data_IF_464056928011
#
_entry.id   IF_464056928011
#
_cell.length_a   1.000
_cell.length_b   1.000
_cell.length_c   1.000
_cell.angle_alpha   90.00
_cell.angle_beta   90.00
_cell.angle_gamma   90.00
#
_symmetry.space_group_name_H-M   'P 1'
#
loop_
_entity.id
_entity.type
_entity.pdbx_description
1 polymer ?
#
# COMPACT_ATOMS: atom_id res chain seq x y z
N UNK A 1 35.96 -56.97 25.65
CA UNK A 1 35.70 -55.97 26.58
C UNK A 1 36.07 -54.43 25.79
N UNK A 2 34.85 -53.56 25.85
CA UNK A 2 35.21 -52.48 24.84
C UNK A 2 35.33 -51.17 25.74
N UNK A 3 36.61 -50.03 25.95
CA UNK A 3 36.70 -49.00 26.61
C UNK A 3 36.28 -48.07 26.10
N UNK A 4 34.70 -47.04 25.89
CA UNK A 4 34.24 -46.14 25.88
C UNK A 4 34.87 -45.05 26.68
N UNK A 5 36.03 -44.10 25.66
CA UNK A 5 35.83 -42.92 26.50
C UNK A 5 35.49 -41.79 25.92
N UNK A 6 34.56 -40.67 26.88
CA UNK A 6 33.49 -39.87 27.11
C UNK A 6 34.74 -38.46 27.41
N UNK A 7 35.10 -37.81 25.99
CA UNK A 7 35.47 -36.56 26.07
C UNK A 7 34.57 -35.95 26.87
N UNK A 8 34.81 -34.88 27.53
CA UNK A 8 34.13 -33.84 28.16
C UNK A 8 34.83 -32.74 27.44
N UNK A 9 33.81 -32.02 26.55
CA UNK A 9 34.22 -30.81 25.56
C UNK A 9 33.65 -29.57 27.08
N UNK A 10 34.94 -28.74 27.38
CA UNK A 10 34.43 -27.62 28.41
C UNK A 10 34.53 -26.70 27.36
N UNK A 11 33.59 -25.69 26.77
CA UNK A 11 34.07 -25.13 25.30
C UNK A 11 33.42 -24.10 25.71
N UNK A 12 34.27 -22.81 26.17
CA UNK A 12 34.30 -21.00 26.41
C UNK A 12 33.50 -20.88 25.69
N UNK A 13 32.24 -20.82 26.77
CA UNK A 13 31.17 -19.83 25.65
C UNK A 13 30.76 -18.70 27.10
N UNK A 14 31.08 -17.56 26.30
CA UNK A 14 31.41 -16.43 26.68
C UNK A 14 29.75 -16.12 27.85
N UNK A 15 29.34 -15.78 28.81
CA UNK A 15 28.13 -15.79 29.11
C UNK A 15 27.27 -14.45 28.17
N UNK A 16 26.24 -14.76 27.54
CA UNK A 16 25.37 -14.28 26.73
C UNK A 16 24.75 -13.73 27.72
N UNK A 17 24.10 -14.19 28.69
CA UNK A 17 22.46 -13.90 29.52
C UNK A 17 22.87 -12.28 30.25
N UNK A 18 23.99 -11.57 30.11
CA UNK A 18 24.35 -10.31 30.31
C UNK A 18 23.36 -9.37 29.51
N UNK A 19 23.65 -9.79 28.11
CA UNK A 19 23.04 -9.12 27.23
C UNK A 19 21.78 -9.24 27.01
N UNK A 20 20.74 -10.69 27.03
CA UNK A 20 19.22 -10.56 27.44
C UNK A 20 18.78 -10.40 28.64
N UNK A 21 19.17 -9.77 29.66
CA UNK A 21 18.64 -9.18 30.58
C UNK A 21 18.24 -7.88 30.39
N UNK A 22 19.99 -6.54 29.83
CA UNK A 22 19.80 -5.73 29.27
C UNK A 22 18.62 -5.37 28.18
N UNK A 23 18.39 -6.03 26.97
CA UNK A 23 17.20 -6.45 26.26
C UNK A 23 16.02 -6.23 26.97
N UNK A 24 15.82 -7.10 27.92
CA UNK A 24 14.77 -7.23 28.52
C UNK A 24 14.05 -5.82 29.65
N UNK A 25 14.98 -5.23 30.59
CA UNK A 25 14.53 -4.14 31.08
C UNK A 25 14.34 -3.31 30.10
N UNK A 26 15.35 -3.09 29.08
CA UNK A 26 14.83 -1.95 28.13
C UNK A 26 13.56 -1.83 27.31
N UNK A 27 13.16 -3.29 26.93
CA UNK A 27 11.96 -3.32 26.51
C UNK A 27 10.49 -3.18 27.96
N UNK A 28 10.92 -3.71 28.88
CA UNK A 28 9.89 -2.95 29.85
C UNK A 28 9.75 -1.46 30.01
N UNK A 29 11.14 -1.24 30.08
CA UNK A 29 11.12 0.65 30.41
C UNK A 29 10.18 1.38 29.30
N UNK A 30 10.67 0.70 27.62
CA UNK A 30 9.31 1.56 26.84
C UNK A 30 7.79 1.31 26.63
N UNK A 31 7.21 0.12 27.60
CA UNK A 31 6.08 -0.28 28.04
C UNK A 31 5.46 0.90 28.88
N UNK A 32 6.62 0.65 30.10
CA UNK A 32 6.18 1.58 31.74
C UNK A 32 5.91 2.99 30.93
N UNK A 33 6.56 3.57 30.01
CA UNK A 33 6.77 5.24 30.04
C UNK A 33 5.39 5.51 28.82
N UNK A 34 4.70 3.97 27.60
CA UNK A 34 3.81 4.76 26.93
C UNK A 34 2.25 4.68 28.24
N UNK A 35 2.52 3.80 29.13
CA UNK A 35 1.23 4.08 30.12
C UNK A 35 1.02 5.38 31.02
N UNK A 36 2.07 6.17 31.03
CA UNK A 36 2.17 7.31 31.67
C UNK A 36 2.34 8.63 31.09
N UNK A 37 1.57 8.39 29.48
CA UNK A 37 1.14 9.24 28.53
C UNK A 37 0.13 9.22 28.46
N UNK A 38 -0.57 8.48 28.51
CA UNK A 38 -2.16 8.71 27.81
C UNK A 38 -2.93 8.80 29.10
N UNK A 39 -2.32 9.34 30.62
CA UNK A 39 -3.72 9.79 31.54
C UNK A 39 -3.92 11.42 30.92
N UNK A 40 -4.57 12.07 29.66
CA UNK A 40 -4.94 13.20 30.03
C UNK A 40 -6.54 13.29 29.54
N UNK A 41 -8.00 12.89 30.42
CA UNK A 41 -8.96 13.87 30.47
C UNK A 41 -9.62 13.80 29.28
N UNK A 42 -10.90 13.33 29.43
CA UNK A 42 -11.97 13.48 28.59
C UNK A 42 -12.85 15.05 28.85
N UNK A 43 -13.90 15.35 28.37
CA UNK A 43 -14.44 16.24 28.86
C UNK A 43 -14.70 17.76 27.95
N UNK A 44 -14.96 17.78 26.79
CA UNK A 44 -16.41 19.01 26.30
C UNK A 44 -17.23 18.64 24.99
N UNK A 45 -18.40 18.81 26.07
CA UNK A 45 -19.32 18.65 25.01
C UNK A 45 -20.34 19.81 24.58
N UNK A 46 -19.61 20.12 23.02
CA UNK A 46 -20.01 21.21 22.16
C UNK A 46 -21.34 21.26 21.24
N UNK A 47 -22.33 21.67 21.22
CA UNK A 47 -23.33 21.35 20.86
C UNK A 47 -23.72 21.37 19.24
N UNK A 48 -24.21 20.48 18.84
CA UNK A 48 -25.06 21.17 17.38
C UNK A 48 -25.00 22.40 16.72
N UNK A 49 -24.36 22.84 15.52
CA UNK A 49 -24.90 24.07 14.95
C UNK A 49 -24.55 23.95 13.76
N UNK A 50 -25.57 23.38 12.88
CA UNK A 50 -25.32 24.06 11.48
C UNK A 50 -25.63 24.87 10.84
N UNK A 51 -24.29 25.76 10.52
CA UNK A 51 -24.13 26.44 10.25
C UNK A 51 -23.90 26.55 8.58
N UNK A 52 -24.85 26.83 7.39
CA UNK A 52 -25.13 26.66 6.25
C UNK A 52 -23.91 27.68 5.55
N UNK A 53 -22.97 27.33 5.36
CA UNK A 53 -21.83 27.74 4.37
C UNK A 53 -22.33 27.93 2.99
N UNK A 54 -23.35 28.62 2.59
CA UNK A 54 -23.58 29.41 1.06
C UNK A 54 -22.31 30.27 1.07
N UNK A 55 -21.39 29.46 0.07
CA UNK A 55 -20.25 29.21 -0.65
C UNK A 55 -20.02 29.31 -2.16
N UNK A 56 -20.68 29.73 -2.70
CA UNK A 56 -20.71 29.94 -4.80
C UNK A 56 -19.26 29.63 -4.97
N UNK A 57 -19.37 28.41 -5.58
CA UNK A 57 -18.00 28.48 -6.42
C UNK A 57 -18.75 28.40 -7.74
N UNK A 58 -18.52 29.00 -8.82
CA UNK A 58 -19.10 29.24 -9.83
C UNK A 58 -18.59 27.31 -10.60
N UNK A 59 -19.43 26.46 -11.26
CA UNK A 59 -19.54 25.63 -11.78
C UNK A 59 -19.08 25.90 -13.59
N UNK A 60 -17.70 26.04 -13.84
CA UNK A 60 -17.58 25.69 -15.12
C UNK A 60 -17.76 24.40 -15.65
N UNK A 61 -18.75 24.52 -16.42
CA UNK A 61 -19.55 23.36 -17.33
C UNK A 61 -18.60 22.29 -17.55
N UNK A 62 -19.00 21.04 -17.03
CA UNK A 62 -18.70 19.43 -16.96
C UNK A 62 -18.85 18.83 -17.93
N UNK A 63 -19.81 19.51 -18.90
CA UNK A 63 -20.45 18.88 -20.11
C UNK A 63 -19.57 18.21 -20.72
N UNK A 64 -18.85 18.98 -21.56
CA UNK A 64 -17.27 18.70 -22.37
C UNK A 64 -16.45 17.84 -22.44
N UNK A 65 -16.46 17.08 -21.44
CA UNK A 65 -15.27 15.66 -21.21
C UNK A 65 -15.87 14.84 -21.00
N UNK A 66 -17.66 14.38 -21.49
CA UNK A 66 -18.07 13.15 -21.29
C UNK A 66 -17.97 12.27 -22.72
N UNK A 67 -17.32 13.06 -23.66
CA UNK A 67 -17.15 12.51 -24.77
C UNK A 67 -16.10 11.27 -25.05
N UNK A 68 -15.05 11.32 -24.52
CA UNK A 68 -13.42 10.91 -24.21
C UNK A 68 -13.58 9.46 -23.35
N UNK A 69 -14.34 9.44 -22.50
CA UNK A 69 -14.39 8.13 -21.70
C UNK A 69 -15.34 6.74 -22.23
N UNK A 70 -15.56 6.60 -23.71
CA UNK A 70 -16.27 5.61 -24.01
C UNK A 70 -15.47 4.29 -24.18
N UNK A 71 -14.08 4.04 -23.96
CA UNK A 71 -12.93 3.44 -24.41
C UNK A 71 -12.86 2.11 -23.30
N UNK A 72 -13.21 2.37 -22.16
CA UNK A 72 -12.46 1.09 -21.30
C UNK A 72 -13.88 0.90 -20.49
N UNK A 73 -14.26 -0.22 -20.32
CA UNK A 73 -16.11 -0.50 -20.22
C UNK A 73 -16.14 -0.60 -18.62
N UNK A 74 -15.45 -0.01 -17.87
CA UNK A 74 -15.51 0.14 -16.49
C UNK A 74 -16.57 1.17 -16.24
N UNK A 75 -17.89 1.09 -16.16
CA UNK A 75 -18.69 2.24 -15.65
C UNK A 75 -18.82 2.09 -13.79
N UNK A 76 -17.95 3.12 -13.45
CA UNK A 76 -17.29 3.36 -11.92
C UNK A 76 -18.32 3.18 -10.66
N UNK A 77 -18.35 2.51 -9.88
CA UNK A 77 -18.66 2.67 -8.35
C UNK A 77 -17.98 1.79 -7.65
N UNK A 78 -16.72 1.39 -7.43
CA UNK A 78 -15.89 0.84 -6.42
C UNK A 78 -14.56 1.08 -6.29
N UNK A 79 -14.36 0.68 -4.54
CA UNK A 79 -12.94 1.11 -4.73
C UNK A 79 -11.98 0.25 -5.35
N UNK A 80 -11.92 -1.09 -6.33
CA UNK A 80 -11.09 -1.66 -7.48
C UNK A 80 -11.20 -0.90 -8.52
N UNK A 81 -12.40 -1.03 -8.90
CA UNK A 81 -12.03 -0.05 -10.38
C UNK A 81 -11.28 1.24 -9.86
N UNK A 82 -11.59 2.03 -9.00
CA UNK A 82 -10.72 3.51 -8.66
C UNK A 82 -9.64 3.28 -8.64
N UNK A 83 -8.87 1.92 -8.10
CA UNK A 83 -7.74 1.82 -7.83
C UNK A 83 -6.95 1.30 -9.38
N UNK A 84 -7.87 0.40 -10.14
CA UNK A 84 -7.15 0.03 -11.60
C UNK A 84 -7.00 1.03 -12.59
N UNK A 85 -8.09 2.05 -12.44
CA UNK A 85 -8.24 3.69 -13.03
C UNK A 85 -6.99 4.30 -12.69
N UNK A 86 -6.54 4.56 -11.56
CA UNK A 86 -5.49 5.15 -10.99
C UNK A 86 -3.99 4.59 -11.44
N UNK A 87 -4.34 3.05 -11.97
CA UNK A 87 -3.15 2.12 -12.54
C UNK A 87 -2.76 2.51 -13.99
N UNK A 88 -3.60 2.46 -14.57
CA UNK A 88 -3.68 2.36 -15.98
C UNK A 88 -3.39 3.94 -16.41
N UNK A 89 -4.24 5.04 -15.53
CA UNK A 89 -3.96 6.51 -16.16
C UNK A 89 -1.97 6.60 -16.00
N UNK A 90 -1.83 6.15 -15.16
CA UNK A 90 -0.54 6.47 -14.46
C UNK A 90 0.73 5.54 -15.63
N UNK A 91 0.16 4.70 -16.44
CA UNK A 91 1.08 3.88 -16.76
C UNK A 91 1.81 4.54 -18.41
N UNK A 92 0.70 4.80 -19.20
CA UNK A 92 0.47 5.94 -20.13
C UNK A 92 1.45 7.01 -20.04
N UNK A 93 2.00 7.53 -18.94
CA UNK A 93 2.69 8.73 -18.83
C UNK A 93 4.25 8.61 -18.96
N UNK A 94 4.55 7.21 -18.90
CA UNK A 94 5.74 6.77 -19.04
C UNK A 94 6.36 6.57 -20.33
N UNK A 95 5.50 6.57 -21.35
CA UNK A 95 5.79 6.77 -23.04
C UNK A 95 6.49 8.14 -23.16
N UNK A 96 5.37 9.06 -22.87
CA UNK A 96 5.37 10.22 -23.20
C UNK A 96 6.72 11.34 -23.11
N UNK A 97 7.57 11.20 -21.99
CA UNK A 97 8.44 12.12 -21.50
C UNK A 97 9.45 11.95 -22.54
N UNK A 98 9.98 10.55 -23.37
CA UNK A 98 10.92 10.35 -24.33
C UNK A 98 10.92 11.24 -26.06
N UNK A 99 9.61 11.89 -25.97
CA UNK A 99 10.03 12.12 -27.65
C UNK A 99 9.87 13.45 -27.82
N UNK A 100 9.53 14.13 -26.81
CA UNK A 100 9.50 16.04 -27.41
C UNK A 100 10.42 16.97 -26.40
N UNK A 101 11.07 16.71 -25.72
CA UNK A 101 12.08 17.97 -24.90
C UNK A 101 12.57 18.23 -25.73
N UNK A 102 12.86 18.79 -26.95
CA UNK A 102 14.02 19.20 -28.05
C UNK A 102 13.48 20.92 -28.22
N UNK A 103 12.50 21.02 -28.38
CA UNK A 103 11.96 22.43 -28.28
C UNK A 103 11.33 23.74 -27.33
N UNK A 104 11.71 23.49 -26.30
CA UNK A 104 11.08 23.90 -24.92
C UNK A 104 12.43 25.00 -24.88
N UNK A 105 12.14 26.69 -25.09
CA UNK A 105 12.75 27.54 -24.83
C UNK A 105 13.37 27.44 -23.31
N UNK A 106 14.65 27.06 -22.93
CA UNK A 106 15.35 27.67 -21.94
C UNK A 106 15.49 28.87 -20.92
N UNK A 107 14.45 29.27 -20.31
CA UNK A 107 14.29 29.88 -19.54
C UNK A 107 14.70 29.50 -18.13
N UNK A 108 15.80 30.30 -17.80
CA UNK A 108 16.71 29.93 -16.43
C UNK A 108 16.50 29.78 -15.15
N UNK A 109 15.08 29.09 -14.69
CA UNK A 109 14.90 29.62 -13.07
C UNK A 109 14.81 27.63 -12.71
N UNK A 110 16.27 27.35 -12.77
CA UNK A 110 16.88 26.01 -12.16
C UNK A 110 16.30 25.56 -10.58
N UNK A 111 15.56 26.63 -9.96
CA UNK A 111 15.47 26.24 -8.41
C UNK A 111 14.06 25.70 -8.15
N UNK A 112 12.94 25.40 -9.18
CA UNK A 112 12.05 25.43 -8.83
C UNK A 112 11.48 24.02 -9.46
N UNK A 113 11.73 23.22 -10.15
CA UNK A 113 11.89 22.37 -10.85
C UNK A 113 12.04 21.10 -10.05
N UNK A 114 13.01 20.89 -8.95
CA UNK A 114 13.35 20.13 -8.43
C UNK A 114 12.66 19.89 -7.28
N UNK A 115 12.15 20.64 -6.42
CA UNK A 115 10.41 20.96 -5.54
C UNK A 115 9.49 20.36 -6.02
N UNK A 116 9.00 20.94 -7.45
CA UNK A 116 7.59 20.71 -7.90
C UNK A 116 7.62 18.87 -8.42
N UNK A 117 9.02 18.48 -9.02
CA UNK A 117 9.04 16.86 -9.34
C UNK A 117 9.04 16.56 -7.87
N UNK A 118 9.85 16.60 -7.02
CA UNK A 118 9.58 15.69 -5.42
C UNK A 118 8.25 15.78 -5.62
N UNK A 119 7.09 16.77 -5.72
CA UNK A 119 5.86 16.81 -4.48
C UNK A 119 5.09 15.90 -5.48
N UNK A 120 5.12 15.62 -6.53
CA UNK A 120 4.13 15.12 -7.41
C UNK A 120 4.35 13.52 -7.46
N UNK A 121 6.01 13.17 -7.14
CA UNK A 121 6.29 11.46 -7.03
C UNK A 121 5.71 10.94 -5.55
N UNK A 122 5.87 12.02 -4.20
CA UNK A 122 4.80 11.96 -2.92
C UNK A 122 3.51 11.34 -3.22
N UNK A 123 2.81 12.39 -3.68
CA UNK A 123 1.13 12.53 -3.89
C UNK A 123 1.02 11.25 -5.11
N UNK A 124 1.35 10.92 -5.74
CA UNK A 124 1.65 9.98 -6.57
C UNK A 124 1.48 8.73 -5.64
N UNK A 125 2.59 8.52 -4.93
CA UNK A 125 2.61 7.29 -4.01
C UNK A 125 1.68 7.21 -2.85
N UNK A 126 1.37 8.23 -2.33
CA UNK A 126 0.48 8.16 -1.09
C UNK A 126 -1.32 8.04 -1.56
N UNK A 127 -1.10 8.64 -3.17
CA UNK A 127 -2.87 8.24 -3.25
C UNK A 127 -3.02 6.82 -3.75
N UNK A 128 -1.74 6.17 -4.71
CA UNK A 128 -1.81 4.90 -5.04
C UNK A 128 -1.86 3.72 -3.76
N UNK A 129 -1.22 4.02 -2.82
CA UNK A 129 -1.30 3.24 -1.38
C UNK A 129 -2.45 3.41 -0.60
N UNK A 130 -3.00 4.52 -0.89
CA UNK A 130 -4.68 4.82 -0.32
C UNK A 130 -5.82 3.91 -0.78
N UNK A 131 -5.36 4.15 -2.25
CA UNK A 131 -6.37 3.38 -3.47
C UNK A 131 -6.04 2.17 -3.04
N UNK A 132 -5.12 1.35 -3.28
CA UNK A 132 -4.49 -0.04 -2.74
C UNK A 132 -5.65 -0.75 -2.16
N UNK A 133 -5.21 0.44 -0.24
CA UNK A 133 -5.90 -0.26 0.99
C UNK A 133 -7.41 -0.12 0.81
N UNK A 134 -7.83 1.08 -0.06
CA UNK A 134 -9.48 0.73 -0.56
C UNK A 134 -9.86 -0.50 -1.20
N UNK A 135 -8.92 -0.74 -2.52
CA UNK A 135 -9.36 -2.21 -2.94
C UNK A 135 -9.44 -3.37 -2.08
N UNK A 136 -7.90 -3.60 -1.73
CA UNK A 136 -7.80 -4.63 -0.72
C UNK A 136 -8.98 -4.84 0.13
N UNK A 137 -9.06 -3.96 0.72
CA UNK A 137 -10.46 -3.99 1.86
C UNK A 137 -11.88 -4.19 1.07
N UNK A 138 -11.71 -3.79 0.08
CA UNK A 138 -13.10 -4.17 -0.62
C UNK A 138 -13.24 -5.84 -1.48
N UNK A 139 -11.99 -6.41 -1.50
CA UNK A 139 -11.69 -7.42 -1.91
C UNK A 139 -11.56 -8.45 -0.50
N UNK A 140 -11.86 -8.16 0.37
CA UNK A 140 -11.35 -8.75 1.83
C UNK A 140 -13.23 -8.68 2.39
N UNK A 141 -13.65 -7.74 2.04
CA UNK A 141 -14.86 -7.36 2.82
C UNK A 141 -16.05 -8.30 3.38
N UNK A 142 -16.35 -9.70 2.55
CA UNK A 142 -16.70 -10.79 2.93
C UNK A 142 -16.01 -11.52 3.93
N UNK A 143 -14.74 -11.24 4.00
CA UNK A 143 -14.10 -11.73 5.27
C UNK A 143 -14.11 -11.86 6.99
N UNK A 144 -14.53 -12.43 7.53
CA UNK A 144 -14.31 -11.93 9.02
C UNK A 144 -13.08 -12.57 9.15
N UNK A 145 -11.94 -12.99 9.08
CA UNK A 145 -10.36 -13.53 9.23
C UNK A 145 -10.08 -12.51 10.07
N UNK A 146 -9.07 -12.62 11.33
CA UNK A 146 -8.72 -12.08 11.79
C UNK A 146 -7.64 -11.49 11.73
N UNK A 147 -6.77 -12.63 11.14
CA UNK A 147 -5.19 -12.32 10.47
C UNK A 147 -5.85 -10.81 8.44
N UNK A 148 -6.38 -11.16 8.23
CA UNK A 148 -6.86 -10.11 7.12
C UNK A 148 -7.10 -9.06 7.97
N UNK A 149 -8.15 -9.01 9.13
CA UNK A 149 -7.78 -7.17 9.64
C UNK A 149 -6.54 -6.75 10.18
N UNK A 150 -6.11 -7.63 10.99
CA UNK A 150 -4.73 -6.95 11.72
C UNK A 150 -3.57 -6.79 10.67
N UNK A 151 -3.27 -7.34 9.51
CA UNK A 151 -2.95 -7.25 8.24
C UNK A 151 -3.22 -5.64 7.86
N UNK A 152 -4.64 -5.65 7.53
CA UNK A 152 -5.19 -4.36 6.93
C UNK A 152 -4.67 -3.02 7.76
N UNK A 153 -5.13 -3.40 9.18
CA UNK A 153 -4.29 -2.39 10.38
C UNK A 153 -3.18 -2.02 10.15
N UNK A 154 -2.01 -3.20 9.86
CA UNK A 154 -0.81 -2.48 9.81
C UNK A 154 -0.07 -1.91 8.12
N UNK A 155 -1.17 -2.50 7.46
CA UNK A 155 -0.72 -1.65 6.00
C UNK A 155 -1.49 -0.08 6.11
N UNK A 156 -2.83 0.22 6.70
CA UNK A 156 -3.00 1.61 7.06
C UNK A 156 -1.99 2.07 7.72
N UNK A 157 -1.98 1.59 8.84
CA UNK A 157 -0.45 2.66 9.51
C UNK A 157 0.64 2.69 8.97
N UNK A 158 1.03 2.03 8.29
CA UNK A 158 2.28 2.67 7.31
C UNK A 158 1.93 3.09 6.25
N UNK A 159 0.95 3.44 5.78
CA UNK A 159 0.09 3.96 4.24
C UNK A 159 0.60 5.41 5.27
N UNK A 160 0.00 5.76 6.65
CA UNK A 160 -0.23 7.03 7.04
C UNK A 160 1.33 7.47 7.71
N UNK A 161 2.26 7.13 7.78
CA UNK A 161 3.51 7.44 8.05
C UNK A 161 4.25 8.08 6.90
N UNK A 162 3.92 7.11 5.73
CA UNK A 162 4.36 7.57 4.39
C UNK A 162 4.07 9.47 3.86
N UNK A 163 2.47 9.39 4.51
CA UNK A 163 2.12 10.90 4.51
C UNK A 163 2.63 11.89 5.62
N UNK A 164 2.82 11.53 6.70
CA UNK A 164 3.43 12.42 7.75
C UNK A 164 4.25 13.01 7.20
N UNK A 165 5.53 12.74 6.75
CA UNK A 165 7.04 13.12 7.25
C UNK A 165 7.16 12.66 5.46
N UNK A 166 7.35 13.89 4.67
CA UNK A 166 6.76 13.82 3.17
C UNK A 166 8.25 14.13 3.00
N UNK A 167 8.80 14.62 3.90
CA UNK A 167 10.72 14.95 3.84
C UNK A 167 11.93 13.64 4.15
N UNK A 168 11.23 12.37 4.76
CA UNK A 168 11.87 11.64 5.37
C UNK A 168 13.03 10.58 4.62
N UNK A 169 14.31 11.12 4.73
CA UNK A 169 15.34 10.33 4.38
C UNK A 169 15.06 8.50 4.43
N UNK A 170 13.81 8.29 5.39
CA UNK A 170 13.48 6.83 5.77
C UNK A 170 12.52 6.10 4.82
N UNK A 171 12.11 6.92 3.49
CA UNK A 171 10.94 6.47 2.82
C UNK A 171 11.08 5.34 1.82
N UNK A 172 12.22 5.33 1.37
CA UNK A 172 12.31 3.51 0.49
C UNK A 172 11.99 2.18 1.64
N UNK A 173 12.67 2.95 3.13
CA UNK A 173 12.26 1.67 4.09
C UNK A 173 11.06 1.75 3.93
N UNK A 174 10.50 2.72 4.41
CA UNK A 174 8.72 2.43 5.00
C UNK A 174 7.87 1.96 3.52
N UNK A 175 8.28 2.83 2.28
CA UNK A 175 7.73 2.33 1.27
C UNK A 175 7.59 0.88 0.76
N UNK A 176 9.23 0.55 1.01
CA UNK A 176 9.30 -0.99 1.10
C UNK A 176 8.34 -2.18 1.87
N UNK A 177 8.46 -1.17 3.30
CA UNK A 177 8.07 -2.42 4.23
C UNK A 177 6.23 -2.44 4.24
N UNK A 178 5.48 -1.31 3.29
CA UNK A 178 4.65 -1.41 3.41
C UNK A 178 3.84 -2.02 1.97
N UNK A 179 4.92 -1.68 1.00
CA UNK A 179 4.54 -3.20 -0.49
C UNK A 179 4.72 -4.28 0.31
N UNK A 180 5.72 -4.74 0.85
CA UNK A 180 5.42 -5.92 0.99
C UNK A 180 4.49 -6.49 2.06
N UNK A 181 4.07 -5.57 3.05
CA UNK A 181 2.80 -5.88 3.73
C UNK A 181 1.69 -5.88 2.71
N UNK A 182 1.71 -4.95 1.73
CA UNK A 182 0.29 -5.08 0.85
C UNK A 182 0.49 -6.35 0.21
N UNK A 183 1.88 -6.91 -0.54
CA UNK A 183 1.45 -8.25 -1.25
C UNK A 183 1.42 -9.35 -0.31
N UNK A 184 1.93 -9.50 0.91
CA UNK A 184 1.29 -10.17 2.10
C UNK A 184 0.04 -10.65 1.99
N UNK A 185 -0.81 -9.01 2.54
CA UNK A 185 -2.41 -9.08 2.33
C UNK A 185 -3.30 -9.74 1.44
N UNK A 186 -2.63 -9.07 0.24
CA UNK A 186 -3.05 -9.97 -1.18
C UNK A 186 -2.81 -11.15 -0.82
N UNK A 187 -1.72 -12.29 -0.53
CA UNK A 187 -1.51 -13.36 -0.51
C UNK A 187 -2.37 -13.75 0.68
N UNK A 188 -2.67 -13.74 1.66
CA UNK A 188 -3.92 -13.99 2.35
C UNK A 188 -5.21 -14.13 1.84
N UNK A 189 -5.39 -12.75 1.22
CA UNK A 189 -6.93 -12.69 0.46
C UNK A 189 -6.79 -13.70 -0.39
N UNK A 190 -6.08 -14.04 -1.17
CA UNK A 190 -5.81 -14.99 -2.87
C UNK A 190 -5.92 -16.12 -2.23
N UNK A 191 -5.74 -16.41 -0.76
CA UNK A 191 -5.59 -18.25 -0.45
C UNK A 191 -7.10 -18.49 -0.14
N UNK A 192 -7.59 -17.49 0.53
CA UNK A 192 -8.73 -17.65 1.01
C UNK A 192 -9.56 -17.47 0.15
N UNK A 193 -9.79 -16.71 -1.51
CA UNK A 193 -11.19 -16.87 -1.98
C UNK A 193 -10.79 -16.26 -3.14
N UNK A 194 -9.03 -16.63 -4.02
CA UNK A 194 -9.25 -16.31 -4.96
C UNK A 194 -7.79 -17.01 -5.29
N UNK A 195 -7.62 -18.36 -5.69
CA UNK A 195 -6.98 -19.40 -5.66
C UNK A 195 -6.00 -19.45 -7.13
N UNK A 196 -6.94 -18.76 -7.99
CA UNK A 196 -5.91 -19.02 -9.06
C UNK A 196 -5.37 -17.39 -9.70
N UNK A 197 -4.90 -16.95 -8.65
CA UNK A 197 -4.13 -15.85 -8.52
C UNK A 197 -2.46 -16.05 -8.37
N UNK A 198 -2.46 -17.08 -8.14
CA UNK A 198 -0.78 -17.66 -7.18
C UNK A 198 0.00 -16.58 -8.17
N UNK A 199 0.33 -16.69 -9.18
CA UNK A 199 1.13 -15.72 -10.10
C UNK A 199 1.70 -14.81 -9.96
N UNK A 200 0.20 -13.81 -10.00
CA UNK A 200 0.04 -12.55 -9.96
C UNK A 200 0.39 -12.02 -8.81
N UNK A 201 0.27 -12.49 -7.35
CA UNK A 201 0.27 -12.15 -6.59
C UNK A 201 2.21 -12.17 -5.84
N UNK A 202 2.82 -12.92 -6.42
CA UNK A 202 4.11 -13.69 -6.39
C UNK A 202 4.86 -12.45 -6.98
N UNK A 203 4.45 -11.97 -8.04
CA UNK A 203 4.95 -10.91 -8.87
C UNK A 203 5.20 -9.34 -8.23
N UNK A 204 3.77 -8.98 -7.38
CA UNK A 204 3.66 -8.21 -6.79
C UNK A 204 4.34 -7.66 -5.27
N UNK A 205 4.83 -9.47 -4.99
CA UNK A 205 5.96 -9.23 -3.67
C UNK A 205 7.59 -8.99 -4.57
N UNK A 206 7.83 -10.08 -5.66
CA UNK A 206 8.71 -10.05 -6.03
C UNK A 206 9.38 -7.89 -6.30
N UNK A 207 8.26 -7.23 -6.85
CA UNK A 207 7.83 -5.95 -7.49
C UNK A 207 8.48 -5.37 -5.87
N UNK A 208 7.75 -5.26 -4.52
CA UNK A 208 8.33 -4.40 -3.40
C UNK A 208 9.10 -5.20 -3.47
N UNK A 209 9.70 -6.23 -3.21
CA UNK A 209 11.25 -6.39 -2.74
C UNK A 209 12.41 -5.59 -3.63
N UNK A 210 12.14 -5.29 -4.83
CA UNK A 210 12.78 -4.72 -6.00
C UNK A 210 13.47 -3.59 -5.13
N UNK A 211 12.65 -3.00 -4.54
CA UNK A 211 12.96 -1.36 -4.07
C UNK A 211 13.75 -1.53 -3.15
N UNK A 212 14.90 -0.92 -3.56
CA UNK A 212 16.48 -0.81 -2.99
C UNK A 212 16.65 0.16 -1.38
N UNK A 213 16.10 -0.13 -0.26
CA UNK A 213 16.16 0.68 1.08
C UNK A 213 17.14 1.71 1.37
N UNK A 214 18.34 1.76 0.39
CA UNK A 214 19.74 2.33 0.31
C UNK A 214 19.22 3.54 -1.02
N UNK A 215 18.46 3.82 -1.59
CA UNK A 215 18.76 4.34 -2.67
C UNK A 215 17.56 5.28 -1.94
N UNK A 216 17.49 6.43 -2.53
CA UNK A 216 16.40 7.45 -2.63
C UNK A 216 15.25 7.30 -3.29
N UNK A 217 13.75 7.05 -2.80
CA UNK A 217 12.99 6.75 -3.42
C UNK A 217 12.54 7.83 -4.86
N UNK A 218 12.98 8.94 -4.91
CA UNK A 218 13.11 9.70 -5.91
C UNK A 218 13.85 9.18 -7.34
N UNK A 219 14.96 8.08 -7.05
CA UNK A 219 15.39 7.46 -7.90
C UNK A 219 15.22 6.13 -8.37
N UNK A 220 14.06 5.33 -7.58
CA UNK A 220 13.49 4.39 -7.54
C UNK A 220 12.15 4.89 -8.54
N UNK A 221 11.63 5.16 -9.19
CA UNK A 221 10.53 5.60 -9.70
C UNK A 221 9.87 5.06 -10.61
N UNK A 222 10.78 3.93 -10.97
CA UNK A 222 10.35 2.87 -11.98
C UNK A 222 9.99 1.63 -11.19
N UNK A 223 10.72 1.37 -10.32
CA UNK A 223 10.36 0.63 -9.41
C UNK A 223 8.71 0.61 -8.41
N UNK A 224 8.75 1.61 -7.75
CA UNK A 224 7.55 2.21 -7.45
C UNK A 224 6.57 2.17 -7.92
N UNK A 225 6.55 2.51 -9.42
CA UNK A 225 5.32 1.91 -10.28
C UNK A 225 5.12 0.52 -10.81
N UNK A 226 6.31 -0.14 -11.48
CA UNK A 226 5.77 -1.68 -11.25
C UNK A 226 5.38 -1.94 -10.05
N UNK A 227 5.65 -1.87 -9.35
CA UNK A 227 5.13 -1.76 -7.91
C UNK A 227 3.19 -2.20 -7.96
N UNK A 228 2.89 -0.46 -7.99
CA UNK A 228 1.45 -0.12 -8.37
C UNK A 228 1.26 -1.20 -9.65
N UNK A 229 1.75 -1.19 -10.41
CA UNK A 229 1.35 -1.96 -12.18
C UNK A 229 1.06 -3.47 -11.51
N UNK A 230 2.22 -4.32 -11.32
CA UNK A 230 1.29 -5.80 -10.59
C UNK A 230 0.49 -5.53 -9.63
N UNK A 231 0.24 -4.86 -8.41
CA UNK A 231 -0.76 -5.04 -7.45
C UNK A 231 -2.00 -4.90 -8.38
N UNK A 232 -2.09 -3.91 -9.72
CA UNK A 232 -3.14 -3.71 -10.49
C UNK A 232 -3.23 -5.51 -11.11
N UNK A 233 -2.41 -5.91 -11.49
CA UNK A 233 -2.50 -7.14 -12.32
C UNK A 233 -3.19 -8.08 -11.63
N UNK A 234 -2.60 -8.01 -10.08
CA UNK A 234 -3.14 -9.49 -9.28
C UNK A 234 -5.07 -8.51 -8.89
N UNK A 235 -4.96 -7.43 -8.82
CA UNK A 235 -6.41 -6.87 -8.38
C UNK A 235 -6.92 -7.50 -9.26
N UNK A 236 -6.93 -6.72 -10.31
CA UNK A 236 -7.87 -7.30 -11.37
C UNK A 236 -8.12 -9.22 -11.74
N UNK A 237 -6.96 -9.73 -11.70
CA UNK A 237 -7.45 -11.02 -11.83
C UNK A 237 -8.08 -11.72 -10.39
N UNK A 238 -8.02 -11.81 -9.48
CA UNK A 238 -8.71 -11.86 -8.53
C UNK A 238 -10.38 -10.78 -8.20
N UNK A 239 -10.44 -9.74 -9.26
CA UNK A 239 -11.58 -8.99 -9.39
C UNK A 239 -12.53 -9.96 -10.55
N UNK A 240 -12.06 -10.77 -11.37
CA UNK A 240 -12.37 -11.43 -12.52
C UNK A 240 -12.69 -12.79 -12.19
N UNK A 241 -11.73 -13.48 -11.08
CA UNK A 241 -12.47 -14.74 -10.76
C UNK A 241 -13.29 -14.59 -9.70
N UNK A 242 -13.84 -13.76 -9.03
CA UNK A 242 -15.13 -12.87 -8.09
C UNK A 242 -16.22 -12.56 -9.23
N UNK A 243 -15.99 -12.49 -9.99
CA UNK A 243 -17.05 -12.50 -11.15
C UNK A 243 -17.65 -14.08 -11.62
N UNK A 244 -16.49 -14.59 -12.14
CA UNK A 244 -16.31 -15.87 -12.54
C UNK A 244 -17.39 -17.30 -11.98
N UNK A 245 -17.02 -16.62 -9.99
CA UNK A 245 -17.62 -17.26 -9.02
C UNK A 245 -18.95 -16.94 -8.99
N UNK A 246 -19.40 -15.74 -8.98
CA UNK A 246 -20.77 -15.20 -9.04
C UNK A 246 -21.56 -15.47 -10.01
N UNK A 247 -21.26 -15.71 -11.58
CA UNK A 247 -21.81 -16.27 -12.57
C UNK A 247 -22.62 -17.59 -12.37
N UNK A 248 -20.92 -18.69 -12.28
CA UNK A 248 -21.37 -19.92 -12.07
C UNK A 248 -22.71 -20.12 -10.82
N UNK A 249 -22.55 -19.35 -9.37
CA UNK A 249 -23.37 -19.85 -8.76
C UNK A 249 -24.87 -19.69 -8.78
N UNK A 250 -24.83 -18.15 -10.06
CA UNK A 250 -26.28 -18.24 -10.54
C UNK A 250 -27.09 -19.31 -11.61
N UNK A 251 -26.18 -19.55 -12.29
CA UNK A 251 -26.26 -20.53 -13.26
C UNK A 251 -26.93 -21.72 -12.43
N UNK A 252 -26.06 -22.45 -11.55
CA UNK A 252 -26.93 -23.79 -10.74
C UNK A 252 -27.69 -23.16 -10.01
N UNK A 253 -28.29 -22.27 -9.32
CA UNK A 253 -29.70 -22.15 -9.05
C UNK A 253 -30.83 -22.09 -10.49
N UNK A 254 -30.55 -21.26 -11.22
CA UNK A 254 -31.84 -21.75 -12.58
C UNK A 254 -32.32 -22.97 -12.94
N UNK A 255 -30.95 -23.77 -12.83
CA UNK A 255 -30.73 -25.84 -13.21
C UNK A 255 -32.11 -26.36 -12.20
N UNK A 256 -32.05 -25.95 -11.01
CA UNK A 256 -32.43 -26.49 -9.98
C UNK A 256 -34.20 -26.41 -9.68
N UNK A 257 -34.42 -25.17 -10.38
CA UNK A 257 -35.92 -24.93 -10.47
C UNK A 257 -36.99 -25.22 -11.54
#
# INVERSE_FOLDING_TARGET
MAEIRVDRKDENRNPIWPWILGALVLIGLIWGVSELLDRDDDDDRMATRTETTDRGLAYENEEERVRNNAVTGYEAQGPVSDYLLFVDRNDDDADLDRTNVSDRPADGTAGTAATTEMGLEHEYTSEGIRKLSAALTALAASSTDADIQQKRTAFQQNADKIQQDPMSLQHANTIRTTFTQAADLMATIKDRSYPDSDADVDEVREAAEAIDVNEQTLEQKDEVREFFRKSGEAIQAMDEQRVRNTNTNNQSMQQNN
#
